data_IF_158267071887
#
_entry.id   IF_158267071887
#
_cell.length_a   1.000
_cell.length_b   1.000
_cell.length_c   1.000
_cell.angle_alpha   90.00
_cell.angle_beta   90.00
_cell.angle_gamma   90.00
#
_symmetry.space_group_name_H-M   'P 1'
#
loop_
_entity.id
_entity.type
_entity.pdbx_description
1 polymer ?
#
# COMPACT_ATOMS: atom_id res chain seq x y z
N UNK A 1 -1.88 8.78 -44.87
CA UNK A 1 -2.25 8.62 -43.69
C UNK A 1 -3.19 9.86 -43.17
N UNK A 2 -4.41 9.45 -42.20
CA UNK A 2 -5.69 10.87 -42.26
C UNK A 2 -4.61 12.21 -41.43
N UNK A 3 -5.15 13.02 -41.29
CA UNK A 3 -4.60 14.17 -40.72
C UNK A 3 -4.81 14.07 -38.98
N UNK A 4 -4.29 14.47 -38.42
CA UNK A 4 -3.84 14.13 -36.83
C UNK A 4 -5.44 14.76 -36.45
N UNK A 5 -6.11 15.19 -37.16
CA UNK A 5 -7.53 15.82 -36.52
C UNK A 5 -8.14 14.47 -37.06
N UNK A 6 -8.68 13.89 -38.01
CA UNK A 6 -9.55 13.07 -38.36
C UNK A 6 -8.87 11.83 -37.31
N UNK A 7 -7.33 11.29 -37.46
CA UNK A 7 -7.59 10.32 -36.28
C UNK A 7 -7.74 10.48 -35.22
N UNK A 8 -7.93 11.49 -34.57
CA UNK A 8 -7.97 11.65 -33.14
C UNK A 8 -9.84 11.46 -33.02
N UNK A 9 -10.78 11.90 -33.90
CA UNK A 9 -11.83 11.93 -34.30
C UNK A 9 -12.29 10.13 -33.92
N UNK A 10 -11.51 9.60 -34.82
CA UNK A 10 -11.77 7.56 -34.82
C UNK A 10 -11.95 7.19 -33.53
N UNK A 11 -10.59 7.53 -32.44
CA UNK A 11 -10.02 7.31 -31.55
C UNK A 11 -11.18 8.07 -30.49
N UNK A 12 -11.59 9.06 -30.57
CA UNK A 12 -12.59 9.19 -29.52
C UNK A 12 -13.83 8.58 -29.94
N UNK A 13 -14.75 8.37 -30.57
CA UNK A 13 -15.70 7.85 -31.15
C UNK A 13 -15.34 6.37 -30.75
N UNK A 14 -14.79 5.66 -30.92
CA UNK A 14 -14.39 4.31 -30.68
C UNK A 14 -14.18 4.59 -29.16
N UNK A 15 -13.08 5.40 -28.50
CA UNK A 15 -13.66 5.07 -27.09
C UNK A 15 -14.74 5.98 -25.94
N UNK A 16 -15.69 6.43 -27.06
CA UNK A 16 -16.68 7.07 -26.31
C UNK A 16 -17.97 5.52 -26.33
N UNK A 17 -17.47 4.66 -27.68
CA UNK A 17 -18.59 3.76 -27.83
C UNK A 17 -18.06 2.61 -26.51
N UNK A 18 -16.79 2.65 -26.00
CA UNK A 18 -16.58 1.08 -24.98
C UNK A 18 -15.89 1.60 -23.39
N UNK A 19 -16.08 2.53 -23.44
CA UNK A 19 -16.16 3.40 -21.95
C UNK A 19 -17.27 4.10 -21.91
N UNK A 20 -17.89 4.05 -20.11
CA UNK A 20 -19.06 4.12 -19.54
C UNK A 20 -19.19 6.14 -19.90
N UNK A 21 -20.13 6.55 -19.83
CA UNK A 21 -20.65 8.53 -20.34
C UNK A 21 -19.40 9.10 -19.21
N UNK A 22 -19.44 8.26 -17.66
CA UNK A 22 -18.69 9.02 -16.59
C UNK A 22 -16.96 8.83 -17.00
N UNK A 23 -16.79 7.69 -17.55
CA UNK A 23 -15.36 7.37 -17.85
C UNK A 23 -15.00 8.11 -18.50
N UNK A 24 -15.70 8.25 -19.86
CA UNK A 24 -15.42 9.17 -20.90
C UNK A 24 -14.94 10.68 -20.31
N UNK A 25 -15.82 11.18 -20.29
CA UNK A 25 -15.51 12.06 -19.85
C UNK A 25 -14.23 12.68 -18.98
N UNK A 26 -14.20 11.98 -17.79
CA UNK A 26 -12.96 11.83 -16.91
C UNK A 26 -11.89 11.92 -17.72
N UNK A 27 -11.90 10.77 -18.24
CA UNK A 27 -10.15 10.28 -18.80
C UNK A 27 -10.19 11.08 -20.65
N UNK A 28 -11.32 11.16 -21.19
CA UNK A 28 -10.90 11.32 -22.83
C UNK A 28 -11.14 12.56 -22.75
N UNK A 29 -12.31 13.29 -22.35
CA UNK A 29 -12.29 14.71 -22.86
C UNK A 29 -11.30 15.69 -22.79
N UNK A 30 -10.99 15.64 -21.58
CA UNK A 30 -9.80 16.82 -21.51
C UNK A 30 -8.03 15.85 -22.45
N UNK A 31 -8.32 14.83 -22.62
CA UNK A 31 -6.85 14.77 -23.56
C UNK A 31 -7.05 15.55 -24.79
N UNK A 32 -5.59 15.39 -25.25
CA UNK A 32 -5.60 16.87 -26.91
C UNK A 32 -4.76 16.21 -27.27
N UNK A 33 -4.56 15.42 -28.52
CA UNK A 33 -3.55 15.03 -29.75
C UNK A 33 -2.40 16.33 -29.85
N UNK A 34 -1.53 15.81 -29.72
CA UNK A 34 -0.60 17.28 -29.87
C UNK A 34 0.03 17.23 -31.15
N UNK A 35 0.50 15.96 -31.59
CA UNK A 35 1.61 15.53 -32.79
C UNK A 35 1.20 14.22 -33.65
N UNK A 36 1.43 14.20 -34.72
CA UNK A 36 1.44 12.91 -34.98
C UNK A 36 2.79 12.51 -35.74
N UNK A 37 3.84 11.81 -35.42
CA UNK A 37 5.57 11.81 -36.00
C UNK A 37 5.39 10.40 -36.57
N UNK A 38 5.42 9.94 -37.92
CA UNK A 38 5.56 8.75 -38.64
C UNK A 38 4.75 7.79 -38.22
N UNK A 39 5.01 6.88 -37.08
CA UNK A 39 4.46 6.06 -36.08
C UNK A 39 4.29 6.69 -34.62
N UNK A 40 3.81 7.74 -34.17
CA UNK A 40 3.86 8.19 -32.77
C UNK A 40 2.90 8.99 -32.73
N UNK A 41 1.72 8.75 -32.03
CA UNK A 41 0.62 9.97 -31.78
C UNK A 41 0.81 10.48 -29.88
N UNK A 42 1.28 11.37 -29.85
CA UNK A 42 1.65 12.46 -28.72
C UNK A 42 0.05 12.88 -28.86
N UNK A 43 -0.43 12.38 -27.19
CA UNK A 43 -1.36 12.46 -26.63
C UNK A 43 -0.97 13.93 -25.25
N UNK A 44 -1.77 14.54 -25.39
CA UNK A 44 -1.32 15.37 -23.73
C UNK A 44 -2.63 15.25 -22.94
N UNK A 45 -2.61 15.17 -21.50
CA UNK A 45 -3.52 14.65 -20.50
C UNK A 45 -3.06 16.18 -19.35
N UNK A 46 -4.25 16.88 -18.78
CA UNK A 46 -3.78 17.51 -17.62
C UNK A 46 -2.99 17.36 -16.73
N UNK A 47 -3.06 15.43 -16.20
CA UNK A 47 -2.61 15.28 -14.80
C UNK A 47 -2.04 14.08 -15.22
N UNK A 48 -0.81 13.85 -14.12
CA UNK A 48 -0.13 12.70 -14.38
C UNK A 48 -0.68 11.44 -13.48
N UNK A 49 -2.15 11.51 -13.04
CA UNK A 49 -2.98 9.98 -12.96
C UNK A 49 -3.94 9.58 -14.07
N UNK A 50 -3.58 11.03 -14.85
CA UNK A 50 -4.75 10.50 -16.10
C UNK A 50 -3.73 10.22 -17.26
N UNK A 51 -2.54 10.53 -17.14
CA UNK A 51 -1.10 9.54 -17.60
C UNK A 51 -1.14 8.24 -17.34
N UNK A 52 -0.99 7.53 -16.31
CA UNK A 52 -1.16 6.50 -15.90
C UNK A 52 -2.31 5.57 -16.34
N UNK A 53 -3.81 6.31 -15.96
CA UNK A 53 -4.85 5.69 -16.51
C UNK A 53 -4.53 5.46 -17.73
N UNK A 54 -4.26 6.35 -19.04
CA UNK A 54 -4.32 6.18 -20.71
C UNK A 54 -2.99 5.34 -20.96
N UNK A 55 -2.03 5.33 -20.25
CA UNK A 55 -1.39 4.25 -20.26
C UNK A 55 -1.37 2.40 -20.21
N UNK A 56 -2.05 2.94 -18.73
CA UNK A 56 -2.63 1.38 -18.41
C UNK A 56 -3.67 1.00 -18.87
N UNK A 57 -4.57 1.27 -19.88
CA UNK A 57 -6.05 1.15 -19.90
C UNK A 57 -6.29 1.42 -21.66
N UNK A 58 -6.11 2.47 -22.25
CA UNK A 58 -6.26 2.94 -23.01
C UNK A 58 -5.73 3.29 -24.31
N UNK A 59 -3.82 3.05 -24.17
CA UNK A 59 -2.85 2.92 -24.87
C UNK A 59 -3.51 1.89 -26.17
N UNK A 60 -3.28 0.58 -25.31
CA UNK A 60 -3.75 -0.72 -25.90
C UNK A 60 -5.13 -0.78 -27.09
N UNK A 61 -5.64 -0.26 -26.59
CA UNK A 61 -7.20 0.23 -27.15
C UNK A 61 -6.65 1.24 -28.70
N UNK A 62 -6.29 2.25 -28.47
CA UNK A 62 -5.77 3.10 -29.56
C UNK A 62 -4.89 2.44 -30.54
N UNK A 63 -4.18 1.62 -30.27
CA UNK A 63 -3.30 0.90 -31.09
C UNK A 63 -4.42 0.08 -32.14
N UNK A 64 -5.25 -0.40 -31.24
CA UNK A 64 -6.12 -1.19 -32.04
C UNK A 64 -7.15 -0.93 -32.61
N UNK A 65 -7.70 0.35 -32.39
CA UNK A 65 -8.85 1.00 -33.20
C UNK A 65 -8.06 1.61 -34.45
N UNK A 66 -6.74 2.13 -34.17
CA UNK A 66 -6.07 2.73 -35.00
C UNK A 66 -5.35 1.89 -36.40
N UNK A 67 -5.57 0.73 -35.77
CA UNK A 67 -5.02 -0.53 -36.77
C UNK A 67 -6.43 -1.03 -37.07
N UNK A 68 -7.26 -1.24 -36.98
CA UNK A 68 -8.54 -1.72 -37.48
C UNK A 68 -9.33 -0.91 -38.06
N UNK A 69 -8.70 0.77 -38.27
CA UNK A 69 -9.47 1.77 -39.39
C UNK A 69 -8.31 2.08 -40.43
N UNK A 70 -7.27 2.52 -40.49
CA UNK A 70 -6.05 3.09 -41.30
C UNK A 70 -5.17 1.21 -41.77
N UNK A 71 -5.23 -0.03 -41.16
CA UNK A 71 -4.23 -0.45 -41.42
C UNK A 71 -3.03 -0.64 -40.94
N UNK A 72 -2.53 0.20 -39.99
CA UNK A 72 -1.53 1.34 -39.98
C UNK A 72 -0.42 0.86 -38.56
N UNK A 73 0.44 0.50 -37.95
CA UNK A 73 0.72 0.53 -36.62
C UNK A 73 0.73 1.81 -36.14
N UNK A 74 -0.13 2.17 -35.05
CA UNK A 74 0.30 3.40 -34.45
C UNK A 74 1.37 3.20 -33.06
N UNK A 75 2.17 3.79 -32.45
CA UNK A 75 2.24 3.99 -30.64
C UNK A 75 1.70 5.31 -30.04
N UNK A 76 0.87 5.40 -29.18
CA UNK A 76 0.71 6.31 -28.50
C UNK A 76 2.01 6.93 -27.45
N UNK A 77 1.96 8.10 -27.31
CA UNK A 77 2.52 8.55 -26.29
C UNK A 77 1.59 9.37 -25.49
N UNK A 78 1.63 9.66 -24.62
CA UNK A 78 1.16 10.19 -23.29
C UNK A 78 2.09 11.21 -22.35
N UNK A 79 1.79 12.34 -22.83
CA UNK A 79 2.70 13.72 -22.05
C UNK A 79 1.45 14.16 -20.99
N UNK A 80 2.27 14.77 -19.99
CA UNK A 80 1.34 16.19 -19.22
C UNK A 80 1.75 17.44 -19.54
N UNK A 81 0.58 18.21 -19.63
CA UNK A 81 0.69 19.37 -19.93
C UNK A 81 1.39 20.64 -18.77
N UNK A 82 2.12 20.03 -18.61
CA UNK A 82 3.24 20.91 -17.25
C UNK A 82 4.60 20.17 -17.53
N UNK A 83 5.40 20.69 -18.26
CA UNK A 83 6.55 21.06 -18.24
C UNK A 83 7.35 21.16 -19.93
N UNK A 84 6.94 22.63 -20.51
CA UNK A 84 8.53 23.09 -21.05
C UNK A 84 8.35 24.74 -21.49
N UNK A 85 7.66 25.94 -21.25
CA UNK A 85 8.50 26.95 -21.20
C UNK A 85 9.64 27.38 -21.27
N UNK A 86 10.86 27.07 -21.93
CA UNK A 86 12.36 28.07 -22.62
C UNK A 86 13.04 26.96 -23.06
N UNK A 87 13.02 27.18 -24.54
CA UNK A 87 13.88 27.93 -25.40
C UNK A 87 13.44 27.47 -27.03
N UNK A 88 13.11 28.66 -27.27
CA UNK A 88 13.21 28.69 -29.16
C UNK A 88 15.26 29.48 -28.55
N UNK A 89 15.16 28.60 -29.83
CA UNK A 89 16.27 29.96 -30.91
C UNK A 89 17.52 28.94 -31.45
N UNK A 90 16.88 28.98 -32.92
CA UNK A 90 17.33 29.21 -34.41
C UNK A 90 18.34 28.07 -34.72
N UNK A 91 17.84 27.87 -36.14
CA UNK A 91 18.29 27.43 -37.04
C UNK A 91 20.17 27.83 -36.97
N UNK A 92 20.33 26.84 -38.11
CA UNK A 92 21.31 26.70 -39.46
C UNK A 92 21.94 25.47 -39.83
N UNK A 93 21.41 25.02 -40.57
CA UNK A 93 21.91 24.01 -41.69
C UNK A 93 22.81 24.59 -42.90
N UNK A 94 23.85 23.79 -43.48
CA UNK A 94 23.96 22.36 -43.10
C UNK A 94 26.03 21.99 -43.62
N UNK A 95 26.17 20.72 -43.29
CA UNK A 95 27.06 20.51 -44.48
C UNK A 95 27.20 18.95 -43.90
N UNK A 96 27.22 18.08 -44.97
CA UNK A 96 27.82 16.41 -44.79
C UNK A 96 29.42 16.59 -44.73
N UNK A 97 29.63 15.21 -43.48
CA UNK A 97 30.93 14.44 -44.24
C UNK A 97 30.87 12.93 -43.55
N UNK A 98 31.13 11.97 -44.58
CA UNK A 98 31.31 10.95 -44.36
C UNK A 98 32.10 9.97 -43.46
N UNK A 99 31.59 9.15 -42.93
CA UNK A 99 32.45 8.34 -42.11
C UNK A 99 32.59 7.86 -40.74
N UNK A 100 32.71 6.31 -40.87
CA UNK A 100 32.70 5.75 -39.79
C UNK A 100 31.41 5.22 -38.46
N UNK A 101 30.96 4.19 -38.75
CA UNK A 101 30.62 2.74 -38.29
C UNK A 101 30.63 2.89 -36.36
N UNK A 102 29.47 3.58 -36.14
CA UNK A 102 28.74 3.70 -34.91
C UNK A 102 28.38 2.31 -34.15
N UNK A 103 29.08 2.10 -33.84
CA UNK A 103 28.34 0.81 -32.22
C UNK A 103 27.26 1.20 -31.78
N UNK A 104 26.22 1.22 -31.50
CA UNK A 104 24.92 1.34 -31.13
C UNK A 104 25.39 1.54 -29.74
N UNK A 105 26.02 2.80 -29.28
CA UNK A 105 26.01 2.88 -27.45
C UNK A 105 24.79 2.69 -27.27
N UNK A 106 24.36 1.76 -26.45
CA UNK A 106 23.46 1.20 -25.38
C UNK A 106 23.26 2.34 -24.23
N UNK A 107 22.16 3.18 -24.44
CA UNK A 107 22.16 4.27 -23.57
C UNK A 107 21.81 3.23 -22.18
N UNK A 108 22.47 3.44 -21.25
CA UNK A 108 22.35 3.02 -20.32
C UNK A 108 20.92 3.41 -19.38
N UNK A 109 19.82 2.30 -19.18
CA UNK A 109 18.53 2.79 -18.83
C UNK A 109 18.65 2.49 -17.42
N UNK A 110 19.73 3.56 -16.97
CA UNK A 110 19.64 4.44 -15.27
C UNK A 110 19.19 4.97 -14.96
N UNK A 111 18.17 5.65 -16.05
CA UNK A 111 17.23 6.85 -15.25
C UNK A 111 15.51 6.21 -15.23
N UNK A 112 15.59 5.49 -14.23
CA UNK A 112 14.07 5.18 -14.35
C UNK A 112 14.04 6.04 -13.06
N UNK A 113 12.60 7.21 -12.89
CA UNK A 113 12.60 7.58 -12.27
C UNK A 113 12.53 7.08 -10.82
N UNK A 114 13.27 7.53 -9.48
CA UNK A 114 13.26 7.45 -8.23
C UNK A 114 12.30 7.16 -7.70
N UNK A 115 11.30 6.95 -8.43
CA UNK A 115 9.71 6.33 -7.67
C UNK A 115 9.24 7.09 -6.28
N UNK A 116 10.28 7.85 -5.70
CA UNK A 116 9.79 8.66 -4.40
C UNK A 116 8.33 9.62 -4.31
N UNK A 117 7.75 9.53 -3.67
CA UNK A 117 6.73 10.43 -3.52
C UNK A 117 7.05 11.81 -2.94
N UNK A 118 6.34 12.67 -3.92
CA UNK A 118 7.05 14.28 -3.79
C UNK A 118 6.30 14.78 -2.26
N UNK A 119 5.46 14.15 -2.25
CA UNK A 119 4.31 14.54 -0.63
C UNK A 119 5.34 13.79 0.09
N UNK A 120 6.25 13.14 0.36
CA UNK A 120 6.81 12.44 2.13
C UNK A 120 7.80 12.83 1.89
N UNK A 121 8.02 14.29 2.50
CA UNK A 121 9.28 14.76 3.05
C UNK A 121 9.39 15.11 4.76
N UNK A 122 10.71 15.54 5.34
CA UNK A 122 10.93 15.76 6.45
C UNK A 122 9.78 16.83 7.01
N UNK A 123 9.56 18.11 6.23
CA UNK A 123 8.90 19.14 6.51
C UNK A 123 7.27 18.73 6.71
N UNK A 124 6.69 17.64 5.97
CA UNK A 124 5.49 17.28 5.45
C UNK A 124 5.32 15.98 6.86
N UNK A 125 6.25 15.47 7.43
CA UNK A 125 6.03 14.70 8.46
C UNK A 125 6.18 14.88 10.14
N UNK A 126 5.05 14.88 10.68
CA UNK A 126 4.56 15.44 11.95
C UNK A 126 5.34 14.30 13.61
N UNK A 127 6.41 14.87 13.80
CA UNK A 127 7.00 13.88 14.77
C UNK A 127 6.27 14.21 15.93
N UNK A 128 5.91 13.01 16.48
CA UNK A 128 5.10 12.75 17.97
C UNK A 128 6.24 12.03 18.66
N UNK A 129 5.82 11.54 19.67
CA UNK A 129 6.29 10.90 20.86
C UNK A 129 6.34 8.99 20.29
N UNK A 130 5.54 8.81 19.37
CA UNK A 130 5.24 7.41 19.33
C UNK A 130 6.82 6.89 17.82
N UNK A 131 6.93 8.54 17.42
CA UNK A 131 8.22 8.14 15.78
C UNK A 131 8.97 9.16 16.08
N UNK A 132 9.34 9.96 17.08
CA UNK A 132 10.59 10.71 17.59
C UNK A 132 12.12 9.85 17.18
N UNK A 133 11.89 8.86 17.59
CA UNK A 133 13.04 8.03 17.60
C UNK A 133 13.12 7.55 16.07
N UNK A 134 11.96 7.41 15.26
CA UNK A 134 12.42 6.96 13.77
C UNK A 134 12.45 8.67 13.23
N UNK A 135 12.46 9.17 13.03
CA UNK A 135 12.46 10.80 12.52
C UNK A 135 13.99 10.85 12.81
N UNK A 136 14.62 11.56 13.84
CA UNK A 136 15.79 10.94 14.63
C UNK A 136 16.82 10.61 13.70
N UNK A 137 16.08 8.94 13.81
CA UNK A 137 17.59 7.94 12.99
C UNK A 137 17.52 7.84 11.56
N UNK A 138 16.19 8.70 10.92
CA UNK A 138 15.98 8.99 9.69
C UNK A 138 16.93 10.15 9.48
N UNK A 139 16.70 11.39 9.52
CA UNK A 139 17.77 12.26 9.36
C UNK A 139 19.16 12.14 9.74
N UNK A 140 19.85 11.11 10.30
CA UNK A 140 21.16 10.75 10.58
C UNK A 140 21.55 9.72 9.30
N UNK A 141 20.83 9.23 8.50
CA UNK A 141 20.56 8.37 7.42
C UNK A 141 21.12 8.94 6.69
N UNK A 142 20.28 10.17 6.24
CA UNK A 142 19.77 10.81 5.30
C UNK A 142 21.04 12.15 4.84
N UNK A 143 21.63 12.20 5.92
CA UNK A 143 22.91 12.93 5.95
C UNK A 143 24.31 12.32 5.86
N UNK A 144 24.57 11.12 6.68
CA UNK A 144 25.72 10.31 6.88
C UNK A 144 24.93 8.68 6.54
N UNK A 145 24.79 8.58 5.22
CA UNK A 145 24.26 7.28 5.05
C UNK A 145 25.30 6.26 5.02
N UNK A 146 25.31 4.94 4.95
CA UNK A 146 26.01 3.86 5.35
C UNK A 146 27.15 4.16 6.62
N UNK A 147 27.12 5.13 7.50
CA UNK A 147 27.94 4.90 8.22
C UNK A 147 27.72 5.03 9.55
N UNK A 148 26.30 4.65 10.51
CA UNK A 148 25.75 4.34 11.94
C UNK A 148 25.09 3.43 11.67
N UNK A 149 23.35 3.99 10.94
CA UNK A 149 22.42 2.94 11.02
C UNK A 149 22.70 2.35 10.31
N UNK A 150 23.27 1.38 9.75
CA UNK A 150 22.96 0.50 8.46
C UNK A 150 22.68 -1.16 8.91
N UNK A 151 21.58 -1.93 8.36
CA UNK A 151 20.47 -1.47 7.77
C UNK A 151 19.63 -0.31 9.22
N UNK A 152 19.15 0.12 8.39
CA UNK A 152 17.99 1.05 9.47
C UNK A 152 16.74 0.52 9.07
N UNK A 153 15.97 -0.12 10.08
CA UNK A 153 14.80 -0.64 10.00
C UNK A 153 13.33 -0.58 10.95
N UNK A 154 12.68 -0.05 9.80
CA UNK A 154 11.14 0.20 10.29
C UNK A 154 10.34 -0.59 10.95
N UNK A 155 9.57 -0.80 11.96
CA UNK A 155 8.61 -1.46 12.01
C UNK A 155 7.44 -0.83 12.70
N UNK A 156 6.17 -1.54 12.67
CA UNK A 156 5.09 -1.24 13.34
C UNK A 156 4.01 -1.02 12.85
N UNK A 157 2.85 -0.99 13.50
CA UNK A 157 1.45 -1.18 12.36
C UNK A 157 1.45 -0.34 11.53
N UNK A 158 0.23 -0.53 10.55
CA UNK A 158 0.20 -0.38 9.16
C UNK A 158 -0.38 1.09 9.17
N UNK A 159 -0.19 2.20 8.02
CA UNK A 159 -0.75 2.92 8.38
C UNK A 159 -0.04 4.22 9.39
N UNK A 160 1.12 3.84 9.80
CA UNK A 160 2.06 4.87 11.23
C UNK A 160 3.20 5.97 10.16
N UNK A 161 3.53 5.84 9.17
CA UNK A 161 4.44 7.17 8.54
C UNK A 161 5.47 6.35 8.31
N UNK A 162 5.49 4.84 8.49
CA UNK A 162 6.71 4.10 8.06
C UNK A 162 7.94 4.35 6.28
N UNK A 163 6.96 4.22 5.62
CA UNK A 163 7.17 4.62 3.83
C UNK A 163 6.96 6.08 4.06
N UNK A 164 6.69 7.12 4.35
CA UNK A 164 6.82 8.15 4.62
C UNK A 164 8.41 8.86 5.33
N UNK A 165 8.86 8.03 6.30
CA UNK A 165 9.74 8.44 6.76
C UNK A 165 10.73 7.98 5.80
N UNK A 166 10.84 6.52 4.85
CA UNK A 166 11.72 6.23 4.26
C UNK A 166 11.91 7.00 2.92
N UNK A 167 10.41 7.69 2.59
CA UNK A 167 10.86 8.53 1.14
C UNK A 167 11.38 9.76 1.55
N UNK A 168 11.36 10.52 2.55
CA UNK A 168 11.76 11.17 3.07
C UNK A 168 13.09 11.76 2.84
N UNK A 169 13.97 10.60 4.05
CA UNK A 169 15.33 9.56 3.59
C UNK A 169 15.89 9.91 2.54
N UNK A 170 14.74 9.40 1.36
CA UNK A 170 15.05 9.66 0.21
C UNK A 170 15.62 10.87 -0.49
N UNK A 171 14.82 11.60 -0.31
CA UNK A 171 14.86 13.05 -1.40
C UNK A 171 15.51 13.66 -0.37
N UNK A 172 15.73 13.98 0.69
CA UNK A 172 16.77 14.57 1.73
C UNK A 172 18.09 14.05 1.06
N UNK A 173 18.44 12.67 1.40
CA UNK A 173 19.88 12.21 0.39
C UNK A 173 19.57 13.02 -0.82
N UNK A 174 18.78 12.85 -1.97
CA UNK A 174 19.19 13.59 -3.07
C UNK A 174 19.49 15.26 -3.01
N UNK A 175 18.27 15.19 -2.33
CA UNK A 175 18.94 17.61 -2.07
C UNK A 175 20.28 17.48 -0.97
N UNK A 176 21.02 16.42 -0.58
CA UNK A 176 22.28 16.44 -0.31
C UNK A 176 23.30 16.69 -1.20
N UNK A 177 22.95 15.52 -2.10
CA UNK A 177 24.20 14.36 -2.89
C UNK A 177 23.26 14.32 -4.59
N UNK A 178 23.24 15.24 -4.92
CA UNK A 178 22.36 15.48 -6.48
C UNK A 178 22.32 14.13 -7.27
N UNK A 179 24.04 13.47 -7.60
CA UNK A 179 24.17 12.38 -7.93
C UNK A 179 24.44 10.86 -7.32
N UNK A 180 23.55 11.15 -5.98
CA UNK A 180 23.30 9.81 -5.85
C UNK A 180 22.45 9.12 -6.36
N UNK A 181 22.24 7.50 -6.04
CA UNK A 181 21.41 6.49 -6.63
C UNK A 181 20.89 6.20 -5.70
N UNK A 182 19.37 7.21 -5.91
CA UNK A 182 18.31 6.51 -4.31
C UNK A 182 17.15 5.05 -5.32
N UNK A 183 17.30 3.80 -4.67
CA UNK A 183 16.33 3.44 -5.45
C UNK A 183 14.94 2.92 -4.95
N UNK A 184 13.82 3.51 -4.46
CA UNK A 184 12.96 2.90 -4.01
C UNK A 184 11.94 1.69 -4.46
N UNK A 185 11.97 0.30 -3.72
CA UNK A 185 10.81 -0.93 -4.22
C UNK A 185 10.26 -0.85 -3.09
N UNK A 186 8.73 -1.66 -3.37
CA UNK A 186 8.31 -2.76 -2.48
C UNK A 186 8.78 -4.04 -2.98
N UNK A 187 8.76 -5.10 -1.35
CA UNK A 187 9.21 -6.17 -1.57
C UNK A 187 9.01 -7.36 -2.65
N UNK A 188 7.58 -7.04 -2.74
CA UNK A 188 6.83 -7.46 -4.06
C UNK A 188 7.16 -7.13 -5.30
N UNK A 189 7.69 -5.84 -5.72
CA UNK A 189 8.43 -5.48 -6.94
C UNK A 189 9.41 -5.65 -7.37
N UNK A 190 10.29 -5.87 -5.74
CA UNK A 190 11.49 -6.61 -5.89
C UNK A 190 11.55 -8.05 -6.55
N UNK A 191 10.68 -9.15 -6.10
CA UNK A 191 10.16 -10.28 -6.03
C UNK A 191 9.66 -10.49 -7.79
N UNK A 192 8.95 -9.40 -7.86
CA UNK A 192 8.30 -9.65 -9.17
C UNK A 192 9.79 -9.36 -10.82
N UNK A 193 10.43 -8.55 -10.07
CA UNK A 193 11.64 -7.98 -10.94
C UNK A 193 12.54 -8.83 -11.06
N UNK A 194 12.86 -9.18 -9.88
CA UNK A 194 13.60 -10.86 -10.09
C UNK A 194 13.00 -11.96 -11.05
N UNK A 195 12.09 -12.78 -10.82
CA UNK A 195 11.03 -13.57 -11.12
C UNK A 195 11.08 -12.85 -12.86
N UNK A 196 10.96 -11.60 -12.84
CA UNK A 196 11.07 -11.40 -14.58
C UNK A 196 12.53 -11.27 -14.88
N UNK A 197 13.62 -10.98 -14.70
CA UNK A 197 14.98 -11.14 -14.77
C UNK A 197 15.60 -12.45 -14.99
N UNK A 198 14.84 -12.92 -14.00
CA UNK A 198 15.20 -15.15 -14.62
C UNK A 198 14.57 -15.56 -15.90
N UNK A 199 13.41 -14.75 -16.22
CA UNK A 199 12.38 -15.35 -17.50
C UNK A 199 12.99 -14.93 -18.94
N UNK A 200 13.17 -13.27 -18.58
CA UNK A 200 13.90 -13.09 -19.92
C UNK A 200 15.40 -13.16 -19.96
N UNK A 201 16.40 -13.52 -19.16
CA UNK A 201 17.79 -14.23 -18.91
C UNK A 201 18.47 -12.52 -18.30
N UNK A 202 17.97 -11.85 -18.26
CA UNK A 202 18.78 -10.60 -17.38
C UNK A 202 19.00 -10.28 -16.36
N UNK A 203 19.40 -11.76 -15.65
CA UNK A 203 19.72 -11.30 -13.80
C UNK A 203 20.99 -10.62 -13.61
N UNK A 204 22.01 -10.44 -14.68
CA UNK A 204 23.34 -9.27 -14.44
C UNK A 204 22.74 -7.95 -14.30
N UNK A 205 21.72 -7.58 -15.22
CA UNK A 205 21.46 -6.28 -15.30
C UNK A 205 20.39 -5.87 -14.11
N UNK A 206 19.68 -6.83 -13.41
CA UNK A 206 18.73 -6.91 -12.58
C UNK A 206 20.14 -6.62 -11.11
N UNK A 207 20.84 -7.39 -11.41
CA UNK A 207 22.25 -7.03 -9.93
C UNK A 207 22.70 -6.00 -10.15
N UNK A 208 23.23 -5.84 -11.12
CA UNK A 208 23.77 -4.09 -11.39
C UNK A 208 22.25 -3.23 -11.13
N UNK A 209 21.63 -3.28 -10.97
CA UNK A 209 20.35 -2.00 -11.30
C UNK A 209 20.49 -1.86 -9.75
N UNK A 210 20.03 -3.12 -9.06
CA UNK A 210 19.85 -3.23 -7.30
C UNK A 210 21.16 -2.79 -6.29
N UNK A 211 22.27 -3.51 -6.98
CA UNK A 211 23.44 -3.33 -5.98
C UNK A 211 24.34 -2.29 -6.44
N UNK A 212 24.08 -1.30 -7.51
CA UNK A 212 25.13 -0.13 -8.03
C UNK A 212 24.17 0.74 -7.40
N UNK A 213 23.28 0.73 -6.13
CA UNK A 213 22.64 1.96 -5.46
C UNK A 213 23.39 2.44 -4.44
N UNK A 214 23.37 3.94 -4.14
CA UNK A 214 23.97 4.27 -3.27
C UNK A 214 22.81 4.47 -1.50
N UNK A 215 21.59 4.44 -2.26
CA UNK A 215 20.54 3.87 -1.37
C UNK A 215 19.58 3.40 -1.68
N UNK A 216 19.27 1.96 -0.98
CA UNK A 216 17.95 1.21 -1.31
C UNK A 216 17.12 1.68 -0.36
N UNK A 217 15.91 1.46 -0.59
CA UNK A 217 14.88 1.90 0.23
C UNK A 217 13.62 -0.06 -0.39
N UNK A 218 13.80 -0.74 0.86
CA UNK A 218 12.36 -1.81 0.17
C UNK A 218 11.44 -1.71 1.55
N UNK A 219 10.76 -1.13 0.93
CA UNK A 219 9.05 -1.50 1.40
C UNK A 219 8.29 -2.31 2.27
N UNK A 220 7.72 -2.75 3.04
CA UNK A 220 6.71 -3.67 3.41
C UNK A 220 7.67 -5.38 3.45
N UNK A 221 8.65 -5.32 3.99
CA UNK A 221 9.57 -6.93 3.68
C UNK A 221 8.88 -8.06 4.13
N UNK A 222 8.09 -8.00 5.28
CA UNK A 222 7.00 -9.36 5.09
C UNK A 222 6.48 -10.13 4.45
N UNK A 223 6.45 -9.17 3.12
CA UNK A 223 5.74 -10.12 1.57
C UNK A 223 6.91 -10.83 1.05
N UNK A 224 8.27 -10.73 1.52
CA UNK A 224 9.40 -11.85 1.22
C UNK A 224 8.87 -13.03 2.16
N UNK A 225 7.78 -13.40 2.89
CA UNK A 225 7.18 -14.64 3.27
C UNK A 225 7.00 -15.74 2.23
N UNK A 226 7.56 -16.98 2.51
CA UNK A 226 7.77 -18.38 1.72
C UNK A 226 7.82 -17.98 0.33
N UNK A 227 8.75 -16.75 0.02
CA UNK A 227 9.76 -16.55 -0.88
C UNK A 227 11.16 -16.89 -1.41
N UNK A 228 11.62 -18.24 -1.46
CA UNK A 228 12.99 -18.62 -0.70
C UNK A 228 13.97 -18.04 -1.82
N UNK A 229 13.81 -18.91 -3.02
CA UNK A 229 14.64 -17.92 -4.43
C UNK A 229 14.55 -16.34 -4.25
N UNK A 230 13.62 -15.23 -3.75
CA UNK A 230 13.62 -14.34 -3.97
C UNK A 230 14.18 -13.65 -2.44
N UNK A 231 14.38 -14.41 -1.28
CA UNK A 231 15.18 -14.18 -0.40
C UNK A 231 16.28 -14.33 -0.46
N UNK A 232 16.74 -15.15 -1.05
CA UNK A 232 18.41 -15.53 -1.51
C UNK A 232 19.02 -14.97 -2.24
N UNK A 233 18.23 -14.07 -3.32
CA UNK A 233 18.65 -13.17 -4.08
C UNK A 233 19.05 -11.74 -3.49
N UNK A 234 18.04 -11.33 -2.46
CA UNK A 234 18.17 -10.17 -1.83
C UNK A 234 18.42 -10.32 -0.65
N UNK A 235 19.29 -11.40 -0.04
CA UNK A 235 20.48 -11.74 1.15
C UNK A 235 21.81 -11.38 0.69
N UNK A 236 22.08 -11.67 -1.14
CA UNK A 236 23.01 -11.11 -1.18
C UNK A 236 23.18 -9.94 -2.37
N UNK A 237 22.02 -9.17 -2.56
CA UNK A 237 21.74 -7.97 -3.30
C UNK A 237 22.43 -7.22 -1.57
N UNK A 238 21.36 -7.73 -0.35
CA UNK A 238 21.81 -6.89 0.69
C UNK A 238 23.54 -6.90 1.48
N UNK A 239 24.36 -7.96 1.25
CA UNK A 239 25.76 -8.16 1.68
C UNK A 239 26.54 -6.92 0.57
N UNK A 240 25.73 -7.42 -0.88
CA UNK A 240 27.05 -6.42 -1.83
C UNK A 240 26.88 -4.85 -1.54
N UNK A 241 25.47 -4.53 -1.18
CA UNK A 241 25.23 -2.89 -0.88
C UNK A 241 26.05 -2.53 0.39
N UNK A 242 26.08 -3.78 1.39
CA UNK A 242 26.44 -3.69 3.22
C UNK A 242 27.93 -3.71 3.47
N UNK A 243 28.64 -4.50 1.99
CA UNK A 243 30.59 -4.44 2.21
C UNK A 243 30.29 -3.20 1.41
N UNK A 244 30.01 -2.39 0.53
CA UNK A 244 30.42 -0.91 -0.28
C UNK A 244 30.18 -0.15 0.73
N UNK A 245 29.47 -0.43 2.02
CA UNK A 245 28.80 0.47 3.05
C UNK A 245 28.04 1.64 1.71
N UNK A 246 26.89 1.37 1.72
CA UNK A 246 25.86 1.65 0.61
C UNK A 246 24.67 1.54 1.79
N UNK A 247 23.37 2.90 1.84
CA UNK A 247 23.10 2.99 2.63
C UNK A 247 21.29 1.44 2.06
N UNK A 248 21.22 0.76 3.15
CA UNK A 248 19.72 -0.13 3.14
C UNK A 248 18.60 0.46 4.14
N UNK A 249 17.76 0.48 3.80
CA UNK A 249 16.38 1.46 4.85
C UNK A 249 15.65 -0.05 4.52
N UNK A 250 14.62 -0.32 5.81
CA UNK A 250 13.78 -1.79 5.34
C UNK A 250 12.39 -0.96 6.53
N UNK A 251 11.18 -1.41 5.99
CA UNK A 251 10.06 -1.43 6.28
C UNK A 251 9.14 -2.59 6.78
N UNK A 252 8.55 -2.70 7.83
CA UNK A 252 7.84 -4.16 8.00
C UNK A 252 7.06 -3.26 8.71
N UNK A 253 5.62 -4.57 8.68
CA UNK A 253 4.46 -4.65 9.88
C UNK A 253 4.92 -5.14 11.25
N UNK A 254 6.08 -5.85 11.39
CA UNK A 254 6.30 -6.37 12.48
C UNK A 254 8.32 -6.70 13.12
N UNK A 255 8.68 -7.11 13.80
CA UNK A 255 10.15 -7.66 13.81
C UNK A 255 10.25 -8.60 12.90
N UNK A 256 11.76 -8.87 12.69
CA UNK A 256 12.14 -9.86 11.64
C UNK A 256 11.91 -11.27 12.10
N UNK A 257 12.67 -11.38 13.38
CA UNK A 257 11.58 -12.46 14.03
C UNK A 257 10.06 -12.94 14.13
N UNK A 258 9.60 -12.00 13.49
CA UNK A 258 8.28 -12.13 13.78
C UNK A 258 7.41 -12.57 12.41
N UNK A 259 8.12 -12.62 11.43
CA UNK A 259 7.77 -12.64 10.07
C UNK A 259 8.09 -14.07 9.89
N UNK A 260 6.86 -14.92 9.65
CA UNK A 260 7.26 -16.39 9.47
C UNK A 260 7.82 -16.79 8.02
N UNK A 261 8.32 -17.59 8.31
CA UNK A 261 9.57 -18.10 7.09
C UNK A 261 10.37 -17.43 6.56
N UNK A 262 10.79 -16.17 7.57
CA UNK A 262 11.83 -15.35 6.50
C UNK A 262 13.15 -16.09 7.29
N UNK A 263 14.01 -16.68 6.36
CA UNK A 263 15.63 -17.17 6.59
C UNK A 263 16.18 -16.28 7.65
N UNK A 264 16.69 -16.92 8.52
CA UNK A 264 17.56 -17.08 9.86
C UNK A 264 18.68 -15.95 9.60
N UNK A 265 19.10 -16.46 8.27
CA UNK A 265 20.71 -15.21 7.88
C UNK A 265 19.73 -14.02 7.60
N UNK A 266 18.73 -13.27 7.08
CA UNK A 266 17.87 -12.57 6.71
C UNK A 266 17.73 -11.96 8.06
N UNK A 267 16.61 -12.71 8.91
CA UNK A 267 16.81 -12.27 10.07
C UNK A 267 17.81 -11.17 10.72
N UNK A 268 18.92 -12.63 10.98
CA UNK A 268 20.46 -11.89 11.41
C UNK A 268 20.85 -10.77 10.64
N UNK A 269 20.73 -10.28 9.27
CA UNK A 269 21.17 -9.04 8.59
C UNK A 269 20.70 -7.97 9.01
N UNK A 270 18.88 -7.97 9.29
CA UNK A 270 18.14 -6.78 9.62
C UNK A 270 18.30 -6.74 11.24
N UNK A 271 18.77 -7.18 11.87
CA UNK A 271 19.05 -6.75 13.53
C UNK A 271 19.84 -6.52 13.59
N UNK A 272 21.35 -6.22 12.63
CA UNK A 272 22.78 -5.85 12.58
C UNK A 272 22.53 -4.02 12.96
N UNK A 273 21.64 -3.78 12.34
CA UNK A 273 21.97 -1.84 12.03
C UNK A 273 20.75 -1.59 13.22
N UNK A 274 20.30 -0.89 12.96
CA UNK A 274 19.00 0.22 13.93
C UNK A 274 17.96 -0.27 13.78
N UNK A 275 17.17 -0.99 14.52
CA UNK A 275 15.50 -1.44 14.29
C UNK A 275 14.75 -0.29 15.04
N UNK A 276 13.69 0.25 14.52
CA UNK A 276 12.66 1.24 15.54
C UNK A 276 11.32 1.21 14.82
N UNK A 277 10.80 1.37 16.68
CA UNK A 277 9.50 1.20 16.55
C UNK A 277 8.63 2.44 16.02
N UNK A 278 7.64 2.16 15.22
CA UNK A 278 6.43 3.57 14.96
C UNK A 278 5.51 2.97 15.83
N UNK A 279 5.03 3.63 16.80
CA UNK A 279 3.53 3.19 17.44
C UNK A 279 2.82 4.35 17.29
N UNK A 280 1.38 4.06 17.77
CA UNK A 280 -0.07 5.20 16.65
C UNK A 280 0.20 6.56 17.75
N UNK A 281 0.33 7.55 16.69
CA UNK A 281 0.31 8.93 17.18
C UNK A 281 -0.87 9.13 18.65
N UNK A 282 -0.32 10.14 19.88
CA UNK A 282 -1.16 10.40 20.55
C UNK A 282 -2.11 11.53 19.91
N UNK A 283 -3.20 11.69 20.75
CA UNK A 283 -4.17 12.75 20.16
C UNK A 283 -3.42 14.47 19.43
N UNK A 284 -2.79 15.09 19.91
CA UNK A 284 -2.02 16.43 20.13
C UNK A 284 -1.19 16.04 19.02
N UNK A 285 -0.87 14.43 18.40
CA UNK A 285 0.21 14.26 16.67
C UNK A 285 -1.04 14.18 15.70
N UNK A 286 -2.36 13.45 16.15
CA UNK A 286 -3.21 13.24 15.18
C UNK A 286 -3.91 14.72 14.78
N UNK A 287 -3.73 15.69 15.81
CA UNK A 287 -4.56 16.81 15.54
C UNK A 287 -3.86 17.54 14.34
N UNK A 288 -2.62 17.95 14.93
CA UNK A 288 -1.49 18.28 14.06
C UNK A 288 -1.18 17.55 12.57
N UNK A 289 -1.08 16.22 12.30
CA UNK A 289 -1.22 15.63 10.79
C UNK A 289 -2.43 16.36 10.57
N UNK A 290 -3.91 16.06 10.98
CA UNK A 290 -5.16 16.66 9.99
C UNK A 290 -4.48 17.89 9.65
N UNK A 291 -3.87 19.13 10.44
CA UNK A 291 -3.77 20.08 10.62
C UNK A 291 -3.40 20.54 9.13
N UNK A 292 -1.53 19.71 9.54
CA UNK A 292 -0.78 20.05 8.55
C UNK A 292 -1.62 19.58 6.42
N UNK A 293 -2.07 18.54 6.84
CA UNK A 293 -3.14 17.92 6.02
C UNK A 293 -4.32 18.80 5.53
N UNK A 294 -5.14 19.36 5.84
CA UNK A 294 -5.73 20.66 5.62
C UNK A 294 -5.51 21.70 5.32
N UNK A 295 -4.04 22.07 5.41
CA UNK A 295 -3.46 23.73 5.20
C UNK A 295 -2.79 22.99 3.90
N UNK A 296 -2.20 21.83 3.43
CA UNK A 296 -1.52 21.23 2.26
C UNK A 296 -2.65 21.32 0.96
N UNK A 297 -3.84 20.77 1.82
CA UNK A 297 -5.09 20.97 0.54
C UNK A 297 -5.90 22.01 0.51
N UNK A 298 -5.43 23.02 1.26
CA UNK A 298 -5.85 24.37 1.41
C UNK A 298 -7.39 24.48 2.08
N UNK A 299 -7.96 23.66 2.84
CA UNK A 299 -8.64 23.75 3.39
C UNK A 299 -9.33 24.38 4.95
N UNK A 300 -10.30 25.26 4.96
CA UNK A 300 -10.46 25.85 6.10
C UNK A 300 -11.33 25.23 7.05
N UNK A 301 -11.02 24.47 7.72
CA UNK A 301 -11.52 23.53 9.09
C UNK A 301 -11.09 24.14 10.27
N UNK A 302 -12.28 24.28 11.05
CA UNK A 302 -12.14 25.21 12.88
C UNK A 302 -11.49 23.59 13.49
N UNK A 303 -10.10 24.39 13.94
CA UNK A 303 -9.51 23.29 15.23
C UNK A 303 -10.82 22.33 16.23
N UNK A 304 -11.40 22.90 16.20
CA UNK A 304 -12.22 22.22 17.08
C UNK A 304 -13.07 20.93 16.40
N UNK A 305 -13.23 20.96 14.95
CA UNK A 305 -13.70 20.03 14.16
C UNK A 305 -12.14 18.88 13.51
N UNK A 306 -10.82 19.34 13.79
CA UNK A 306 -10.04 18.59 13.56
C UNK A 306 -9.90 17.85 14.86
N UNK A 307 -9.93 18.56 15.97
CA UNK A 307 -9.91 18.19 17.29
C UNK A 307 -10.89 16.82 17.66
N UNK A 308 -12.29 17.16 16.96
CA UNK A 308 -13.44 16.22 17.08
C UNK A 308 -12.93 14.70 16.24
N UNK A 309 -12.62 15.46 14.65
CA UNK A 309 -12.11 14.08 13.95
C UNK A 309 -10.95 13.19 14.99
N UNK A 310 -9.90 13.70 14.91
CA UNK A 310 -8.81 13.11 15.43
C UNK A 310 -9.27 12.45 16.76
N UNK A 311 -10.25 12.38 18.11
CA UNK A 311 -10.60 11.71 18.98
C UNK A 311 -11.63 10.35 18.03
N UNK A 312 -12.16 10.46 16.77
CA UNK A 312 -12.74 9.58 16.61
C UNK A 312 -11.81 8.17 15.95
N UNK A 313 -10.77 8.64 15.78
CA UNK A 313 -9.92 8.05 14.66
C UNK A 313 -8.75 7.53 16.08
N UNK A 314 -8.23 6.78 16.57
CA UNK A 314 -7.28 6.49 17.25
C UNK A 314 -6.27 5.19 16.72
N UNK A 315 -6.73 4.47 15.57
CA UNK A 315 -5.90 3.31 14.83
C UNK A 315 -4.72 3.78 14.17
N UNK A 316 -5.02 4.61 13.21
CA UNK A 316 -3.81 4.75 12.14
C UNK A 316 -3.96 5.74 11.50
N UNK A 317 -2.54 6.84 10.85
CA UNK A 317 -2.69 7.50 10.15
C UNK A 317 -3.86 8.00 8.88
N UNK A 318 -3.63 6.66 8.16
CA UNK A 318 -4.68 6.13 6.77
C UNK A 318 -5.98 6.81 6.94
N UNK A 319 -6.59 5.78 7.95
CA UNK A 319 -7.64 6.34 8.57
C UNK A 319 -7.99 7.48 8.92
N UNK A 320 -7.26 8.21 9.55
CA UNK A 320 -7.22 9.52 10.27
C UNK A 320 -7.16 10.20 8.88
N UNK A 321 -6.24 10.16 7.94
CA UNK A 321 -6.37 10.91 6.48
C UNK A 321 -7.81 10.69 5.98
N UNK A 322 -8.07 9.43 5.52
CA UNK A 322 -9.37 8.87 4.78
C UNK A 322 -10.60 9.48 5.70
N UNK A 323 -10.59 10.16 7.39
CA UNK A 323 -11.69 10.53 7.32
C UNK A 323 -11.90 11.73 7.04
N UNK A 324 -10.48 12.37 6.92
CA UNK A 324 -10.64 14.29 6.79
C UNK A 324 -11.22 14.00 4.83
N UNK A 325 -10.74 13.34 4.16
CA UNK A 325 -11.24 13.14 2.84
C UNK A 325 -12.64 12.77 2.79
N UNK A 326 -13.22 12.18 3.49
CA UNK A 326 -14.65 11.86 3.76
C UNK A 326 -15.29 12.87 4.67
N UNK A 327 -14.75 13.66 4.90
CA UNK A 327 -15.52 14.98 5.88
C UNK A 327 -15.83 15.80 4.56
N UNK A 328 -14.48 16.02 3.78
CA UNK A 328 -14.26 17.15 2.72
C UNK A 328 -15.64 16.61 1.65
N UNK A 329 -15.72 15.22 1.23
CA UNK A 329 -16.41 14.95 0.37
C UNK A 329 -17.93 15.07 0.69
N UNK A 330 -18.31 14.92 2.09
CA UNK A 330 -19.72 15.43 2.35
C UNK A 330 -20.06 16.90 2.20
N UNK A 331 -19.13 17.05 3.37
CA UNK A 331 -19.31 18.90 2.74
C UNK A 331 -19.50 19.56 1.46
N UNK A 332 -18.65 18.85 0.58
CA UNK A 332 -19.02 18.96 -0.95
C UNK A 332 -19.98 18.67 -1.45
N UNK A 333 -20.31 17.66 -1.02
CA UNK A 333 -21.74 16.97 -1.68
C UNK A 333 -23.10 17.48 -1.17
N UNK A 334 -23.08 18.55 0.21
CA UNK A 334 -23.86 19.02 0.58
C UNK A 334 -23.88 20.48 0.45
N UNK A 335 -22.64 21.07 -0.15
CA UNK A 335 -22.46 22.01 -0.37
C UNK A 335 -22.79 23.54 0.85
N UNK A 336 -22.15 22.63 1.90
CA UNK A 336 -21.65 23.56 3.46
C UNK A 336 -20.21 23.29 3.74
N UNK A 337 -20.02 24.54 4.34
CA UNK A 337 -18.47 24.46 5.64
C UNK A 337 -18.37 23.85 6.29
N UNK A 338 -17.02 23.13 6.11
CA UNK A 338 -16.95 22.20 7.08
C UNK A 338 -17.18 22.63 8.86
N UNK A 339 -17.97 21.98 9.29
CA UNK A 339 -17.99 22.16 10.82
C UNK A 339 -18.14 20.57 11.79
N UNK A 340 -18.15 20.66 13.18
CA UNK A 340 -17.85 19.53 13.95
C UNK A 340 -19.43 18.72 13.92
N UNK A 341 -20.22 19.60 13.62
CA UNK A 341 -22.17 19.20 13.29
C UNK A 341 -21.67 18.27 11.76
N UNK A 342 -21.50 18.61 10.94
CA UNK A 342 -21.08 17.97 9.79
C UNK A 342 -20.34 16.83 9.67
N UNK A 343 -18.95 17.48 10.40
CA UNK A 343 -17.98 15.76 10.49
C UNK A 343 -18.96 15.12 11.49
N UNK A 344 -19.70 15.41 12.16
CA UNK A 344 -19.89 14.08 13.30
C UNK A 344 -20.85 13.42 12.30
N UNK A 345 -22.05 13.88 11.63
CA UNK A 345 -22.37 13.25 10.50
C UNK A 345 -22.07 12.58 9.48
N UNK A 346 -20.93 12.90 8.85
CA UNK A 346 -19.95 12.20 7.60
C UNK A 346 -19.35 11.01 8.18
N UNK A 347 -18.83 11.07 9.59
CA UNK A 347 -18.15 10.16 10.35
C UNK A 347 -19.19 8.79 11.38
N UNK A 348 -20.69 9.12 11.36
CA UNK A 348 -21.36 8.64 11.97
C UNK A 348 -21.40 7.00 11.60
N UNK A 349 -21.35 6.70 10.26
CA UNK A 349 -21.63 5.21 9.59
C UNK A 349 -20.20 4.57 10.08
N UNK A 350 -18.82 5.41 10.09
CA UNK A 350 -17.83 5.03 10.45
C UNK A 350 -17.26 4.10 11.88
N UNK A 351 -18.25 4.54 12.71
CA UNK A 351 -18.49 4.46 14.18
C UNK A 351 -19.65 2.98 14.02
N UNK A 352 -20.46 3.06 13.29
CA UNK A 352 -21.20 1.73 12.69
C UNK A 352 -20.40 0.42 12.54
N UNK A 353 -19.27 0.98 11.69
CA UNK A 353 -18.94 -0.05 10.75
C UNK A 353 -17.57 -0.65 11.48
N UNK A 354 -16.91 0.51 12.32
CA UNK A 354 -15.91 -0.07 13.46
C UNK A 354 -16.37 -0.73 14.39
N UNK A 355 -17.17 -0.66 15.12
CA UNK A 355 -18.10 -1.59 15.92
C UNK A 355 -18.48 -2.40 15.47
N UNK A 356 -18.92 -2.54 14.27
CA UNK A 356 -19.37 -4.12 13.65
C UNK A 356 -18.21 -4.93 13.41
N UNK A 357 -17.00 -4.83 13.24
CA UNK A 357 -16.06 -5.67 13.12
C UNK A 357 -15.00 -6.34 13.72
N UNK A 358 -15.43 -5.85 14.86
CA UNK A 358 -14.82 -7.00 16.30
C UNK A 358 -15.93 -7.46 16.90
N UNK A 359 -16.06 -8.81 15.74
CA UNK A 359 -16.32 -10.46 16.47
C UNK A 359 -16.40 -10.44 18.07
N UNK A 360 -17.53 -9.94 18.99
CA UNK A 360 -17.29 -10.39 20.27
C UNK A 360 -17.75 -11.78 20.34
N UNK A 361 -17.26 -12.30 21.73
CA UNK A 361 -17.56 -13.73 22.41
C UNK A 361 -18.83 -13.22 22.37
N UNK A 362 -20.20 -12.87 22.77
CA UNK A 362 -21.09 -12.69 22.86
C UNK A 362 -22.17 -12.92 21.93
N UNK A 363 -21.41 -12.30 20.57
CA UNK A 363 -21.86 -12.50 19.29
C UNK A 363 -21.74 -13.68 19.00
N UNK A 364 -20.95 -14.53 19.25
CA UNK A 364 -20.64 -15.94 18.66
C UNK A 364 -21.38 -16.94 19.66
N UNK A 365 -21.49 -16.30 20.91
CA UNK A 365 -22.47 -17.58 21.98
C UNK A 365 -23.90 -17.06 21.69
N UNK A 366 -24.22 -16.04 20.90
CA UNK A 366 -25.90 -16.12 20.49
C UNK A 366 -26.02 -16.59 19.32
N UNK A 367 -24.92 -16.58 18.41
CA UNK A 367 -25.30 -17.18 17.12
C UNK A 367 -25.33 -18.91 17.21
N UNK A 368 -24.39 -19.16 18.17
CA UNK A 368 -24.12 -20.69 18.30
C UNK A 368 -25.37 -21.10 18.89
N UNK A 369 -25.72 -20.57 19.80
CA UNK A 369 -27.21 -20.80 20.87
C UNK A 369 -28.44 -20.57 19.97
N UNK A 370 -28.61 -20.05 18.79
CA UNK A 370 -29.57 -19.65 17.72
C UNK A 370 -29.56 -20.62 17.05
N UNK A 371 -28.00 -21.26 16.40
CA UNK A 371 -27.96 -22.93 15.33
C UNK A 371 -28.17 -23.51 16.22
N UNK A 372 -27.65 -23.81 17.21
CA UNK A 372 -28.37 -25.50 18.06
C UNK A 372 -29.65 -25.31 18.66
N UNK A 373 -30.46 -24.37 18.88
CA UNK A 373 -31.15 -24.17 19.27
C UNK A 373 -31.57 -24.54 21.43
N UNK A 374 -30.42 -24.05 21.34
CA UNK A 374 -29.89 -23.90 23.32
C UNK A 374 -29.86 -22.27 23.59
N UNK A 375 -29.98 -22.12 24.41
CA UNK A 375 -30.05 -20.53 25.61
C UNK A 375 -28.22 -20.93 25.97
N UNK A 376 -28.07 -19.10 25.44
CA UNK A 376 -26.82 -18.67 25.95
C UNK A 376 -26.32 -19.22 27.61
N UNK A 377 -27.28 -19.08 28.14
CA UNK A 377 -27.15 -19.89 29.34
C UNK A 377 -26.58 -20.69 30.03
N UNK A 378 -27.05 -22.26 29.16
CA UNK A 378 -26.44 -23.47 28.43
C UNK A 378 -25.27 -23.21 28.74
N UNK A 379 -24.93 -22.76 27.53
CA UNK A 379 -23.58 -22.64 26.95
C UNK A 379 -22.63 -21.98 27.99
N UNK A 380 -22.93 -20.95 28.98
CA UNK A 380 -22.17 -20.79 30.14
C UNK A 380 -22.14 -21.82 31.20
N UNK A 381 -23.39 -22.70 31.42
CA UNK A 381 -23.78 -23.48 32.49
C UNK A 381 -22.70 -24.14 32.51
N UNK A 382 -22.55 -25.36 33.44
CA UNK A 382 -21.99 -25.83 34.09
C UNK A 382 -22.87 -27.57 33.74
N UNK A 383 -23.70 -27.52 33.38
CA UNK A 383 -24.24 -28.50 32.38
C UNK A 383 -23.41 -29.42 31.34
N UNK A 384 -23.51 -30.93 31.63
CA UNK A 384 -22.71 -32.14 30.71
C UNK A 384 -23.36 -32.99 29.39
N UNK A 385 -24.57 -32.38 29.24
CA UNK A 385 -25.09 -33.24 28.22
C UNK A 385 -24.69 -32.96 27.05
N UNK A 386 -25.00 -33.83 26.00
CA UNK A 386 -24.61 -33.92 24.63
C UNK A 386 -24.68 -33.02 23.87
N UNK A 387 -25.95 -32.59 23.78
CA UNK A 387 -26.79 -31.23 22.94
C UNK A 387 -26.08 -29.67 23.44
N UNK A 388 -25.34 -29.59 24.71
CA UNK A 388 -25.16 -28.06 25.33
C UNK A 388 -23.25 -28.50 25.05
N UNK A 389 -22.78 -29.36 25.39
CA UNK A 389 -21.52 -29.54 25.57
C UNK A 389 -20.83 -29.57 24.20
N UNK A 390 -21.44 -30.13 22.87
CA UNK A 390 -20.43 -30.17 21.64
C UNK A 390 -20.99 -28.37 21.18
N UNK A 391 -22.04 -27.78 21.20
CA UNK A 391 -22.49 -26.20 20.91
C UNK A 391 -21.35 -26.10 21.90
N UNK A 392 -21.19 -25.50 23.10
CA UNK A 392 -20.65 -25.28 23.83
C UNK A 392 -18.99 -25.22 23.70
N UNK A 393 -18.63 -26.31 23.03
CA UNK A 393 -17.25 -26.52 22.58
C UNK A 393 -16.98 -25.84 21.24
N UNK A 394 -17.97 -25.80 20.59
CA UNK A 394 -17.93 -25.37 19.05
C UNK A 394 -17.62 -23.57 18.99
N UNK A 395 -18.32 -23.27 19.96
CA UNK A 395 -18.67 -21.87 20.57
C UNK A 395 -16.95 -21.48 20.76
N UNK A 396 -16.30 -22.11 21.87
CA UNK A 396 -15.01 -21.95 22.37
C UNK A 396 -14.40 -21.76 20.84
N UNK A 397 -13.99 -22.91 20.30
CA UNK A 397 -13.55 -23.30 19.05
C UNK A 397 -13.42 -21.57 18.19
N UNK A 398 -14.84 -21.38 17.68
CA UNK A 398 -14.97 -20.04 17.24
C UNK A 398 -14.48 -18.54 17.88
N UNK A 399 -14.74 -18.32 18.98
CA UNK A 399 -14.08 -17.59 19.80
C UNK A 399 -12.57 -17.43 19.94
N UNK A 400 -12.00 -18.84 19.66
CA UNK A 400 -10.60 -18.63 19.45
C UNK A 400 -10.19 -18.42 18.32
N UNK A 401 -10.95 -18.81 17.24
CA UNK A 401 -10.36 -18.89 16.05
C UNK A 401 -10.95 -17.39 14.94
N UNK A 402 -12.04 -16.52 15.61
CA UNK A 402 -12.25 -15.81 14.97
C UNK A 402 -12.18 -14.13 16.23
N UNK A 403 -11.40 -14.58 17.15
CA UNK A 403 -11.12 -13.07 17.93
C UNK A 403 -10.06 -13.08 18.82
N UNK A 404 -9.24 -11.72 18.88
CA UNK A 404 -8.09 -11.73 19.43
C UNK A 404 -7.92 -11.81 20.77
N UNK A 405 -9.20 -12.48 21.34
CA UNK A 405 -9.37 -12.46 22.98
C UNK A 405 -8.65 -14.23 23.50
N UNK A 406 -7.97 -13.59 24.48
CA UNK A 406 -6.94 -14.50 25.19
C UNK A 406 -7.58 -15.52 25.88
N UNK A 407 -6.83 -16.53 25.87
CA UNK A 407 -7.46 -17.77 26.68
C UNK A 407 -8.75 -17.89 27.82
N UNK A 408 -7.70 -17.18 28.59
CA UNK A 408 -8.47 -16.82 29.87
C UNK A 408 -9.74 -15.72 30.04
N UNK A 409 -9.60 -15.09 28.81
CA UNK A 409 -10.82 -14.47 28.19
C UNK A 409 -11.70 -14.74 28.22
N UNK A 410 -11.60 -15.80 27.36
CA UNK A 410 -12.58 -16.87 26.48
C UNK A 410 -13.04 -17.59 27.45
N UNK A 411 -12.27 -18.21 29.03
CA UNK A 411 -13.03 -19.29 29.55
C UNK A 411 -13.90 -18.68 30.78
N UNK A 412 -13.29 -17.19 30.86
CA UNK A 412 -14.48 -16.42 31.68
C UNK A 412 -15.55 -16.03 31.13
N UNK A 413 -15.60 -16.02 29.67
CA UNK A 413 -17.02 -15.59 28.92
C UNK A 413 -17.87 -16.41 29.05
N UNK A 414 -17.10 -17.79 29.39
CA UNK A 414 -18.40 -19.38 29.08
C UNK A 414 -18.41 -19.93 30.62
N UNK A 415 -18.57 -18.93 31.64
CA UNK A 415 -18.53 -18.81 33.09
C UNK A 415 -17.48 -19.14 33.91
N UNK A 416 -16.72 -19.02 33.14
CA UNK A 416 -15.19 -18.96 34.41
C UNK A 416 -15.18 -20.28 34.42
N UNK A 417 -14.70 -21.05 32.74
CA UNK A 417 -14.26 -21.89 32.73
C UNK A 417 -12.30 -21.81 32.75
N UNK A 418 -11.90 -22.65 32.90
CA UNK A 418 -10.42 -22.27 33.03
C UNK A 418 -9.95 -22.63 31.30
N UNK A 419 -9.00 -21.79 31.33
CA UNK A 419 -8.00 -21.56 30.38
C UNK A 419 -7.95 -23.57 29.39
N UNK A 420 -7.30 -24.12 30.09
CA UNK A 420 -7.45 -25.10 29.55
C UNK A 420 -8.48 -26.03 28.91
N UNK A 421 -9.74 -25.75 29.75
CA UNK A 421 -10.85 -26.21 28.95
C UNK A 421 -11.46 -25.91 27.51
N UNK A 422 -10.66 -24.54 27.37
CA UNK A 422 -11.12 -23.70 26.00
C UNK A 422 -9.93 -24.47 25.03
N UNK A 423 -8.56 -24.60 25.11
CA UNK A 423 -8.02 -25.62 24.72
C UNK A 423 -7.86 -26.85 24.53
N UNK A 424 -8.58 -28.01 25.12
CA UNK A 424 -9.13 -28.55 24.79
C UNK A 424 -10.38 -29.32 24.34
N UNK A 425 -11.58 -28.07 24.28
CA UNK A 425 -12.20 -27.55 23.08
C UNK A 425 -11.78 -27.42 22.07
N UNK A 426 -10.83 -26.56 21.46
CA UNK A 426 -10.70 -26.34 20.70
C UNK A 426 -9.40 -27.76 20.10
N UNK A 427 -8.94 -28.34 20.54
CA UNK A 427 -8.26 -29.20 19.95
C UNK A 427 -9.44 -30.55 19.31
N UNK A 428 -10.28 -30.55 20.12
CA UNK A 428 -11.25 -31.60 19.85
C UNK A 428 -11.94 -31.07 18.60
N UNK A 429 -12.64 -30.12 18.36
CA UNK A 429 -13.21 -29.46 17.59
C UNK A 429 -12.48 -29.56 16.50
N UNK A 430 -10.85 -28.89 16.44
CA UNK A 430 -10.23 -29.12 15.26
C UNK A 430 -9.92 -30.23 14.69
N UNK A 431 -9.85 -31.19 15.44
CA UNK A 431 -10.15 -33.03 15.35
C UNK A 431 -10.69 -33.51 14.70
N UNK A 432 -12.10 -32.76 15.52
CA UNK A 432 -13.39 -33.65 14.72
C UNK A 432 -13.63 -33.06 13.33
N UNK A 433 -13.17 -32.16 13.29
CA UNK A 433 -13.69 -31.26 11.47
C UNK A 433 -12.60 -32.11 10.42
N UNK A 434 -11.40 -32.85 10.54
CA UNK A 434 -10.75 -33.45 9.43
C UNK A 434 -11.34 -34.83 9.21
N UNK A 435 -12.60 -35.25 10.31
CA UNK A 435 -13.36 -36.51 10.12
C UNK A 435 -14.60 -36.11 10.05
N UNK A 436 -15.10 -35.11 9.87
CA UNK A 436 -16.82 -34.97 10.15
C UNK A 436 -17.56 -34.05 9.32
N UNK A 437 -17.95 -34.09 7.87
CA UNK A 437 -18.49 -33.43 7.50
C UNK A 437 -18.98 -32.63 7.93
N UNK A 438 -20.17 -32.89 8.14
CA UNK A 438 -21.46 -32.40 8.98
C UNK A 438 -20.80 -31.56 9.76
N UNK A 439 -20.09 -31.56 10.94
CA UNK A 439 -19.45 -30.30 11.58
C UNK A 439 -18.87 -29.52 10.70
N UNK A 440 -18.31 -30.01 9.53
CA UNK A 440 -17.40 -28.93 9.03
C UNK A 440 -18.20 -28.09 7.64
N UNK A 441 -19.17 -28.47 7.72
CA UNK A 441 -20.50 -27.62 7.02
C UNK A 441 -21.29 -26.67 8.36
N UNK A 442 -21.79 -26.96 9.36
CA UNK A 442 -22.39 -26.52 10.78
C UNK A 442 -21.35 -25.40 10.81
N UNK A 443 -19.88 -25.58 10.82
CA UNK A 443 -18.63 -24.44 11.52
C UNK A 443 -19.11 -23.38 10.75
N UNK A 444 -18.61 -23.86 9.04
CA UNK A 444 -18.47 -23.20 7.98
C UNK A 444 -20.08 -22.39 7.84
N UNK A 445 -21.62 -22.71 8.24
CA UNK A 445 -22.56 -21.75 8.01
C UNK A 445 -22.62 -20.64 9.50
N UNK A 446 -21.72 -21.14 10.35
CA UNK A 446 -21.65 -20.44 11.87
C UNK A 446 -20.82 -19.36 11.22
N UNK A 447 -19.52 -19.55 10.63
CA UNK A 447 -18.16 -18.53 10.02
C UNK A 447 -19.18 -17.47 9.05
N UNK A 448 -19.90 -18.04 7.99
CA UNK A 448 -20.34 -17.18 7.32
C UNK A 448 -21.26 -16.22 7.81
N UNK A 449 -21.82 -17.00 9.09
CA UNK A 449 -23.58 -15.73 9.25
C UNK A 449 -22.58 -15.05 10.87
N UNK A 450 -21.55 -15.11 11.36
CA UNK A 450 -20.69 -14.23 11.95
C UNK A 450 -19.93 -13.32 11.33
N UNK A 451 -20.09 -13.65 9.99
CA UNK A 451 -19.29 -12.64 9.18
C UNK A 451 -19.94 -11.42 8.50
N UNK A 452 -21.64 -11.91 8.06
CA UNK A 452 -22.34 -10.93 7.47
C UNK A 452 -23.30 -10.05 8.79
N UNK A 453 -22.99 -11.03 10.05
CA UNK A 453 -23.57 -9.45 10.55
C UNK A 453 -22.95 -8.66 11.42
#
# INVERSE_FOLDING_TARGET
MPELEELWAIIRDELQRSLTPVGYKTWVTTAKPIALNQNQLIIEVPEDLQKDYWERNLATKVVEYVYQHTGGEITPIIQTANHDEIRQTTTTSPQEEVGERNTATITPTFMRPTHLNSRYTFDTFVTGKGNQMAHAAALVVSEEPGTMYNPLFFYGGVGLGKTHLMHAIGHQMLALRPDAKVKYVTSEAFANDFINSIQTRQQEQFRQEYRSVDLLLVDDIQFFADKEGTQEEFFHTFNALYDDKKQIVLTSDRLPNEIPKLQERLVSRFKWGLSVDITPPDLETRIAILRNKADAEQLQIPDETLSYIAGQIDSNIRELEGALVRVQAYATMKHLTISTSLAADALKNLKLAGKNNELSITDIQNEVAKYYEVSVADLKGKKRVKTIVMPRQIAMYLAREMTDNSLPKIGRSFGGKDHTTVIHAHEKIAQALEQNERLQNDVRELKNNLRTN
#
